data_IF_327905300870
#
_entry.id   IF_327905300870
#
_cell.length_a   1.000
_cell.length_b   1.000
_cell.length_c   1.000
_cell.angle_alpha   90.00
_cell.angle_beta   90.00
_cell.angle_gamma   90.00
#
_symmetry.space_group_name_H-M   'P 1'
#
loop_
_entity.id
_entity.type
_entity.pdbx_description
1 polymer ?
#
# COMPACT_ATOMS: atom_id res chain seq x y z
N UNK A 1 8.03 -7.97 22.75
CA UNK A 1 6.74 -8.66 22.63
C UNK A 1 5.57 -7.48 22.39
N UNK A 2 4.82 -7.56 21.02
CA UNK A 2 3.78 -6.23 21.73
C UNK A 2 2.99 -6.63 22.27
N UNK A 3 2.67 -5.70 23.21
CA UNK A 3 1.13 -6.12 24.04
C UNK A 3 0.13 -5.17 23.33
N UNK A 4 -0.80 -5.83 22.48
CA UNK A 4 -1.99 -5.54 22.36
C UNK A 4 -2.72 -5.86 23.70
N UNK A 5 -2.88 -4.09 24.07
CA UNK A 5 -4.36 -4.03 25.21
C UNK A 5 -5.24 -2.77 24.77
N UNK A 6 -6.46 -2.55 25.62
CA UNK A 6 -7.55 -1.68 24.62
C UNK A 6 -6.67 0.00 24.81
N UNK A 7 -5.90 0.03 25.50
CA UNK A 7 -5.39 1.46 25.78
C UNK A 7 -3.56 1.79 25.08
N UNK A 8 -3.67 0.54 24.48
CA UNK A 8 -1.89 1.11 23.38
C UNK A 8 -2.90 0.92 21.75
N UNK A 9 -2.25 2.02 20.85
CA UNK A 9 -2.46 1.67 19.26
C UNK A 9 -1.41 1.15 19.34
N UNK A 10 -0.53 -0.10 18.33
CA UNK A 10 0.35 -0.37 17.40
C UNK A 10 0.06 0.42 16.09
N UNK A 11 0.77 1.03 15.46
CA UNK A 11 0.82 1.52 14.17
C UNK A 11 1.70 0.50 13.32
N UNK A 12 1.24 0.19 12.10
CA UNK A 12 2.19 -0.99 11.35
C UNK A 12 3.53 -0.63 11.04
N UNK A 13 4.18 0.45 11.19
CA UNK A 13 5.26 0.65 11.57
C UNK A 13 6.24 0.60 12.96
N UNK A 14 5.36 0.72 13.70
CA UNK A 14 5.38 -0.05 14.89
C UNK A 14 5.70 -1.46 15.07
N UNK A 15 4.65 -2.37 14.41
CA UNK A 15 5.07 -3.73 14.21
C UNK A 15 5.89 -3.87 13.73
N UNK A 16 5.92 -3.54 12.46
CA UNK A 16 7.25 -4.19 11.52
C UNK A 16 8.80 -3.90 12.17
N UNK A 17 8.83 -2.44 12.59
CA UNK A 17 10.25 -2.17 13.33
C UNK A 17 10.32 -3.63 14.45
N UNK A 18 9.06 -3.83 15.37
CA UNK A 18 9.14 -4.76 16.57
C UNK A 18 9.72 -6.42 15.69
N UNK A 19 8.97 -6.60 14.71
CA UNK A 19 9.08 -7.78 14.09
C UNK A 19 10.61 -7.88 13.57
N UNK A 20 11.52 -7.33 12.87
CA UNK A 20 12.45 -7.21 12.23
C UNK A 20 13.45 -7.52 13.41
N UNK A 21 13.18 -6.66 14.74
CA UNK A 21 14.19 -7.16 15.90
C UNK A 21 14.51 -7.97 16.33
N UNK A 22 13.20 -8.82 16.20
CA UNK A 22 13.46 -10.20 16.98
C UNK A 22 13.78 -11.72 15.86
N UNK A 23 14.54 -10.80 14.94
CA UNK A 23 15.21 -11.86 13.37
C UNK A 23 16.76 -10.78 13.55
N UNK A 24 17.89 -11.46 13.87
CA UNK A 24 19.52 -10.66 14.07
C UNK A 24 19.92 -10.78 13.03
N UNK A 25 19.21 -11.63 11.69
CA UNK A 25 19.54 -12.09 10.21
C UNK A 25 19.00 -10.86 9.42
N UNK A 26 17.86 -9.97 9.48
CA UNK A 26 17.20 -9.01 9.21
C UNK A 26 18.23 -8.34 8.55
N UNK A 27 18.00 -7.88 6.92
CA UNK A 27 18.96 -6.90 6.41
C UNK A 27 17.81 -5.81 6.46
N UNK A 28 16.89 -5.80 6.93
CA UNK A 28 15.58 -4.80 6.71
C UNK A 28 15.10 -4.30 5.62
N UNK A 29 15.27 -4.83 4.39
CA UNK A 29 14.84 -4.89 3.00
C UNK A 29 13.11 -4.95 3.30
N UNK A 30 13.08 -6.39 3.54
CA UNK A 30 11.28 -6.54 3.85
C UNK A 30 10.35 -5.96 4.41
N UNK A 31 11.14 -5.00 5.49
CA UNK A 31 10.49 -4.61 7.01
C UNK A 31 10.14 -2.74 5.32
N UNK A 32 11.19 -2.36 4.78
CA UNK A 32 11.32 -1.60 3.65
C UNK A 32 10.03 -1.60 2.77
N UNK A 33 10.25 -2.66 2.49
CA UNK A 33 9.12 -2.87 1.15
C UNK A 33 7.68 -2.78 1.79
N UNK A 34 7.41 -3.34 3.19
CA UNK A 34 6.47 -3.61 3.99
C UNK A 34 5.60 -1.79 4.33
N UNK A 35 6.89 -0.98 4.26
CA UNK A 35 6.67 0.39 4.16
C UNK A 35 5.91 1.21 3.09
N UNK A 36 6.83 0.79 2.54
CA UNK A 36 6.28 1.70 1.04
C UNK A 36 5.19 0.89 0.54
N UNK A 37 4.88 -0.44 0.34
CA UNK A 37 3.32 -0.95 0.59
C UNK A 37 2.44 -0.21 1.65
N UNK A 38 2.88 -0.26 2.58
CA UNK A 38 1.43 0.56 3.39
C UNK A 38 1.69 2.20 3.34
N UNK A 39 2.32 2.41 2.69
CA UNK A 39 1.97 3.86 2.13
C UNK A 39 1.31 4.17 0.93
N UNK A 40 1.69 3.05 -0.05
CA UNK A 40 0.64 3.06 -1.10
C UNK A 40 -0.98 3.08 -1.34
N UNK A 41 -0.87 1.66 -0.25
CA UNK A 41 -2.44 1.56 0.84
C UNK A 41 -2.99 3.12 0.85
N UNK A 42 -2.20 3.32 1.81
CA UNK A 42 -2.60 4.45 2.18
C UNK A 42 -2.86 5.94 1.39
N UNK A 43 -2.34 6.06 0.31
CA UNK A 43 -2.80 6.99 -0.77
C UNK A 43 -3.57 6.83 -1.70
N UNK A 44 -3.74 5.38 -2.09
CA UNK A 44 -5.23 4.51 -2.74
C UNK A 44 -6.39 5.21 -1.60
N UNK A 45 -6.27 4.79 -0.91
CA UNK A 45 -7.85 4.81 0.58
C UNK A 45 -7.93 6.54 0.13
N UNK A 46 -6.74 7.22 0.24
CA UNK A 46 -7.45 8.76 0.09
C UNK A 46 -7.90 8.86 -1.43
N UNK A 47 -7.30 8.47 -2.48
CA UNK A 47 -7.99 8.83 -3.92
C UNK A 47 -9.22 7.83 -3.99
N UNK A 48 -9.24 6.62 -3.36
CA UNK A 48 -10.87 6.09 -3.63
C UNK A 48 -11.74 7.48 -2.74
N UNK A 49 -11.66 7.84 -1.44
CA UNK A 49 -11.84 8.49 -0.63
C UNK A 49 -12.62 9.79 -1.29
N UNK A 50 -11.88 10.37 -2.45
CA UNK A 50 -11.55 11.23 -3.16
C UNK A 50 -12.33 11.14 -4.84
N UNK A 51 -12.50 9.77 -4.99
CA UNK A 51 -13.38 9.34 -6.22
C UNK A 51 -14.09 10.38 -6.94
N UNK A 52 -15.49 10.17 -5.67
CA UNK A 52 -16.43 11.15 -6.42
C UNK A 52 -16.39 12.75 -6.39
N UNK A 53 -15.40 13.25 -5.98
CA UNK A 53 -14.99 14.43 -6.57
C UNK A 53 -14.04 14.62 -7.69
N UNK A 54 -13.01 13.40 -8.39
CA UNK A 54 -11.93 13.39 -8.97
C UNK A 54 -12.41 12.60 -10.25
N UNK A 55 -11.72 13.10 -11.76
CA UNK A 55 -12.23 12.48 -12.41
C UNK A 55 -11.37 11.16 -12.86
N UNK A 56 -11.54 10.30 -11.69
CA UNK A 56 -10.95 8.85 -11.09
C UNK A 56 -11.81 7.57 -11.08
N UNK A 57 -13.22 7.80 -11.12
CA UNK A 57 -14.33 6.85 -11.99
C UNK A 57 -14.79 6.65 -13.15
N UNK A 58 -15.14 5.18 -13.49
CA UNK A 58 -15.27 4.77 -14.85
C UNK A 58 -14.24 3.86 -15.54
N UNK A 59 -14.35 3.11 -16.27
CA UNK A 59 -13.57 2.52 -17.35
C UNK A 59 -13.10 3.18 -17.90
N UNK A 60 -11.70 2.69 -18.35
CA UNK A 60 -10.17 3.43 -19.32
C UNK A 60 -10.97 3.12 -20.53
N UNK A 61 -10.58 3.38 -21.81
CA UNK A 61 -10.75 2.72 -23.28
C UNK A 61 -9.63 1.44 -23.16
N UNK A 62 -9.50 0.91 -22.42
CA UNK A 62 -7.84 -0.22 -22.26
C UNK A 62 -8.76 -1.15 -21.93
N UNK A 63 -8.33 -2.53 -22.82
CA UNK A 63 -8.32 -3.93 -22.36
C UNK A 63 -6.76 -4.14 -21.21
N UNK A 64 -7.15 -5.04 -20.32
CA UNK A 64 -5.81 -5.19 -19.58
C UNK A 64 -5.54 -6.90 -20.31
N UNK A 65 -4.38 -7.64 -19.83
CA UNK A 65 -3.93 -8.97 -20.96
C UNK A 65 -5.28 -10.18 -20.50
N UNK A 66 -6.09 -9.99 -19.57
CA UNK A 66 -6.98 -10.60 -19.27
C UNK A 66 -8.34 -10.92 -19.61
N UNK A 67 -8.26 -9.84 -20.85
CA UNK A 67 -9.04 -9.40 -21.76
C UNK A 67 -10.62 -8.75 -20.93
N UNK A 68 -10.41 -7.89 -19.88
CA UNK A 68 -11.11 -7.00 -19.07
C UNK A 68 -10.73 -5.85 -19.67
N UNK A 69 -11.84 -4.78 -19.59
CA UNK A 69 -11.92 -3.58 -19.41
C UNK A 69 -11.50 -2.46 -17.93
N UNK A 70 -10.37 -2.11 -18.43
CA UNK A 70 -9.62 -1.51 -17.00
C UNK A 70 -10.41 -0.37 -16.20
N UNK A 71 -10.31 -0.23 -14.92
CA UNK A 71 -11.36 0.77 -14.22
C UNK A 71 -9.86 1.93 -14.38
N UNK A 72 -10.40 2.60 -14.45
CA UNK A 72 -9.05 4.66 -14.39
C UNK A 72 -8.31 4.11 -12.74
N UNK A 73 -9.08 3.46 -11.67
CA UNK A 73 -8.80 3.58 -10.56
C UNK A 73 -7.87 2.28 -10.52
N UNK A 74 -8.34 0.93 -11.27
CA UNK A 74 -6.75 0.12 -11.26
C UNK A 74 -5.68 0.84 -11.60
N UNK A 75 -5.82 1.40 -12.72
CA UNK A 75 -4.58 1.74 -13.33
C UNK A 75 -3.91 2.63 -12.67
N UNK A 76 -4.65 4.03 -11.61
CA UNK A 76 -4.16 4.44 -11.13
C UNK A 76 -3.35 3.56 -9.58
N UNK A 77 -4.18 2.80 -9.07
CA UNK A 77 -3.66 2.09 -7.95
C UNK A 77 -2.44 1.35 -8.64
N UNK A 78 -2.23 0.63 -9.40
CA UNK A 78 -1.03 0.10 -10.17
C UNK A 78 -0.01 0.96 -10.21
N UNK A 79 0.06 2.07 -10.78
CA UNK A 79 1.06 3.16 -11.04
C UNK A 79 1.50 3.62 -9.48
N UNK A 80 0.74 3.65 -8.37
CA UNK A 80 0.89 4.49 -7.36
C UNK A 80 1.45 2.92 -6.80
N UNK A 81 1.38 1.97 -6.59
CA UNK A 81 2.24 0.94 -6.19
C UNK A 81 3.34 0.54 -6.64
N UNK A 82 3.46 0.40 -8.05
CA UNK A 82 4.75 0.44 -9.06
C UNK A 82 5.45 1.67 -8.09
N UNK A 83 5.16 2.65 -8.43
CA UNK A 83 6.05 4.10 -7.94
C UNK A 83 6.75 4.33 -6.02
N UNK A 84 5.36 3.36 -5.40
CA UNK A 84 5.78 3.15 -4.17
C UNK A 84 7.62 2.10 -4.01
N UNK A 85 7.32 1.04 -4.73
CA UNK A 85 8.09 0.02 -4.84
C UNK A 85 9.12 -0.13 -5.46
N UNK A 86 9.31 0.85 -6.45
CA UNK A 86 10.74 1.32 -7.13
C UNK A 86 11.74 1.63 -6.91
N UNK A 87 12.05 2.21 -5.47
CA UNK A 87 12.62 3.03 -4.96
C UNK A 87 13.51 1.16 -4.10
N UNK A 88 13.55 0.58 -3.99
CA UNK A 88 14.20 -1.07 -3.13
C UNK A 88 15.88 -0.79 -3.50
#
# INVERSE_FOLDING_TARGET
MVRHTATSVVTIERYIIEQEKMHPEATGELSGLLYDLALAAKMIANKVRSAGLADILGATELENVQGELQQKLDVLANEIIIKAVDHG
#
